data_IF_862423283755
#
_entry.id   IF_862423283755
#
_cell.length_a   1.000
_cell.length_b   1.000
_cell.length_c   1.000
_cell.angle_alpha   90.00
_cell.angle_beta   90.00
_cell.angle_gamma   90.00
#
_symmetry.space_group_name_H-M   'P 1'
#
loop_
_entity.id
_entity.type
_entity.pdbx_description
1 polymer ?
#
# COMPACT_ATOMS: atom_id res chain seq x y z
N UNK A 1 33.06 17.18 -2.24
CA UNK A 1 33.31 18.17 -1.19
C UNK A 1 33.12 17.64 0.55
N UNK A 2 33.85 18.23 1.00
CA UNK A 2 33.35 17.34 2.55
C UNK A 2 32.46 18.02 3.00
N UNK A 3 31.26 17.22 3.46
CA UNK A 3 30.15 17.47 4.05
C UNK A 3 29.87 18.57 5.56
N UNK A 4 29.40 19.17 6.02
CA UNK A 4 29.31 20.07 6.75
C UNK A 4 28.70 19.53 8.02
N UNK A 5 28.53 17.82 7.77
CA UNK A 5 28.01 17.12 8.99
C UNK A 5 29.05 15.83 9.37
N UNK A 6 29.49 15.50 9.80
CA UNK A 6 30.38 14.06 10.15
C UNK A 6 28.93 12.86 10.46
N UNK A 7 29.59 12.22 10.12
CA UNK A 7 29.43 10.44 9.77
C UNK A 7 28.46 10.08 11.10
N UNK A 8 29.19 10.63 12.17
CA UNK A 8 28.47 9.98 13.21
C UNK A 8 27.10 10.69 13.59
N UNK A 9 27.18 12.15 13.43
CA UNK A 9 25.41 12.83 13.41
C UNK A 9 24.75 12.70 12.41
N UNK A 10 25.14 12.08 11.15
CA UNK A 10 24.60 11.71 10.07
C UNK A 10 23.75 10.63 10.57
N UNK A 11 24.30 9.82 11.45
CA UNK A 11 23.93 8.31 11.73
C UNK A 11 23.15 8.68 12.98
N UNK A 12 23.35 9.32 13.85
CA UNK A 12 22.56 9.81 14.63
C UNK A 12 21.06 10.44 14.60
N UNK A 13 21.04 11.56 13.20
CA UNK A 13 19.92 11.79 12.57
C UNK A 13 19.33 10.81 12.06
N UNK A 14 19.78 9.90 11.15
CA UNK A 14 18.93 8.57 10.88
C UNK A 14 18.22 7.46 11.90
N UNK A 15 19.26 7.53 13.03
CA UNK A 15 18.44 7.24 14.03
C UNK A 15 16.92 8.00 14.60
N UNK A 16 17.36 8.87 14.75
CA UNK A 16 16.12 10.06 14.84
C UNK A 16 14.67 9.88 14.05
N UNK A 17 15.12 9.59 12.78
CA UNK A 17 13.98 9.61 11.88
C UNK A 17 13.30 8.22 11.68
N UNK A 18 14.38 6.95 12.03
CA UNK A 18 13.69 6.02 11.94
C UNK A 18 12.66 5.49 13.14
N UNK A 19 13.13 6.51 14.51
CA UNK A 19 12.27 6.32 15.71
C UNK A 19 11.38 6.94 15.58
N UNK A 20 11.08 8.19 15.09
CA UNK A 20 10.13 9.07 14.78
C UNK A 20 9.11 7.59 13.71
N UNK A 21 9.57 7.25 12.79
CA UNK A 21 9.24 6.27 11.72
C UNK A 21 8.57 5.27 13.02
N UNK A 22 9.07 4.58 13.74
CA UNK A 22 8.51 3.51 14.77
C UNK A 22 7.88 4.13 15.45
N UNK A 23 7.78 5.31 16.32
CA UNK A 23 7.09 5.83 16.84
C UNK A 23 5.32 6.01 15.93
N UNK A 24 4.81 6.38 14.94
CA UNK A 24 3.79 6.66 14.62
C UNK A 24 3.29 5.58 13.36
N UNK A 25 4.09 4.85 12.97
CA UNK A 25 3.35 3.96 12.58
C UNK A 25 2.59 2.97 12.90
N UNK A 26 1.95 2.65 12.05
CA UNK A 26 0.56 1.47 11.93
C UNK A 26 0.71 0.54 10.81
N UNK A 27 0.13 -0.47 11.12
CA UNK A 27 -0.16 -1.39 10.70
C UNK A 27 -1.16 -1.31 9.22
N UNK A 28 -0.86 -1.69 8.48
CA UNK A 28 -1.59 -1.87 6.85
C UNK A 28 -1.15 -3.33 6.46
N UNK A 29 -2.49 -3.29 5.97
CA UNK A 29 -2.59 -4.84 5.06
C UNK A 29 -2.89 -4.34 3.23
N UNK A 30 -1.97 -4.78 2.41
CA UNK A 30 -1.75 -4.34 1.03
C UNK A 30 -2.43 -5.71 0.63
N UNK A 31 -3.18 -5.39 -0.29
CA UNK A 31 -4.14 -6.71 -1.13
C UNK A 31 -3.39 -6.67 -2.62
N UNK A 32 -3.31 -7.52 -2.91
CA UNK A 32 -3.02 -7.84 -4.37
C UNK A 32 -4.32 -8.19 -4.95
N UNK A 33 -3.77 -8.66 -6.26
CA UNK A 33 -4.93 -9.02 -7.05
C UNK A 33 -4.73 -10.55 -6.77
N UNK A 34 -5.94 -11.55 -7.04
CA UNK A 34 -5.69 -12.62 -6.41
C UNK A 34 -5.27 -13.85 -7.31
N UNK A 35 -4.75 -14.69 -7.24
CA UNK A 35 -4.22 -15.69 -7.82
C UNK A 35 -5.07 -16.47 -8.42
N UNK A 36 -5.27 -17.09 -9.70
CA UNK A 36 -6.17 -18.02 -10.60
C UNK A 36 -5.39 -19.44 -10.86
N UNK A 37 -6.05 -20.11 -9.54
CA UNK A 37 -5.49 -21.52 -9.41
C UNK A 37 -5.99 -22.55 -9.81
N UNK A 38 -5.59 -23.41 -10.72
CA UNK A 38 -6.11 -24.10 -11.54
C UNK A 38 -6.63 -25.70 -10.24
N UNK A 39 -8.11 -25.65 -9.65
CA UNK A 39 -8.49 -26.67 -9.06
C UNK A 39 -8.41 -27.87 -9.43
N UNK A 40 -8.76 -28.56 -10.08
CA UNK A 40 -8.21 -29.88 -11.46
C UNK A 40 -8.62 -29.80 -12.63
N UNK A 41 -7.64 -30.59 -13.07
CA UNK A 41 -7.84 -30.79 -14.35
C UNK A 41 -8.47 -32.05 -14.44
N UNK A 42 -9.36 -31.97 -15.12
CA UNK A 42 -9.92 -33.06 -15.89
C UNK A 42 -9.08 -33.64 -16.74
N UNK A 43 -8.69 -35.31 -16.42
CA UNK A 43 -7.56 -35.87 -17.31
C UNK A 43 -8.76 -36.67 -18.28
N UNK A 44 -10.05 -36.38 -18.18
CA UNK A 44 -10.64 -37.45 -19.56
C UNK A 44 -10.92 -36.34 -20.86
N UNK A 45 -10.05 -35.36 -20.90
CA UNK A 45 -9.74 -34.33 -21.69
C UNK A 45 -8.56 -34.87 -22.71
N UNK A 46 -7.76 -35.76 -22.07
CA UNK A 46 -6.46 -35.66 -22.36
C UNK A 46 -6.34 -36.55 -23.86
N UNK A 47 -7.43 -37.51 -24.02
CA UNK A 47 -7.66 -38.20 -25.37
C UNK A 47 -9.00 -37.51 -26.60
N UNK A 48 -9.10 -36.36 -26.37
CA UNK A 48 -9.55 -35.49 -27.79
C UNK A 48 -10.93 -36.30 -27.50
N UNK A 49 -11.86 -36.83 -26.62
CA UNK A 49 -13.20 -37.28 -26.36
C UNK A 49 -14.27 -37.05 -25.30
N UNK A 50 -13.38 -35.82 -24.96
CA UNK A 50 -14.39 -34.97 -24.00
C UNK A 50 -14.79 -33.55 -23.77
N UNK A 51 -16.03 -33.87 -23.53
CA UNK A 51 -17.22 -32.71 -23.76
C UNK A 51 -16.26 -31.17 -23.72
N UNK A 52 -16.18 -30.48 -24.56
CA UNK A 52 -15.28 -29.09 -24.21
C UNK A 52 -16.15 -28.04 -23.29
N UNK A 53 -17.03 -28.51 -22.62
CA UNK A 53 -17.49 -27.90 -21.34
C UNK A 53 -17.04 -28.27 -20.44
N UNK A 54 -16.61 -29.31 -20.47
CA UNK A 54 -16.13 -29.91 -18.71
C UNK A 54 -14.60 -29.15 -18.66
N UNK A 55 -15.54 -28.30 -17.63
CA UNK A 55 -15.23 -27.43 -16.59
C UNK A 55 -14.22 -27.69 -15.83
N UNK A 56 -13.01 -26.71 -16.14
CA UNK A 56 -11.60 -26.48 -15.55
C UNK A 56 -12.44 -25.77 -14.74
N UNK A 57 -12.09 -26.02 -13.51
CA UNK A 57 -12.97 -25.31 -12.37
C UNK A 57 -11.35 -24.78 -11.48
N UNK A 58 -11.67 -23.40 -11.26
CA UNK A 58 -10.45 -22.45 -11.26
C UNK A 58 -11.09 -22.04 -9.60
N UNK A 59 -9.68 -21.27 -8.79
CA UNK A 59 -9.94 -20.98 -7.71
C UNK A 59 -9.54 -19.44 -7.61
N UNK A 60 -9.84 -18.79 -7.35
CA UNK A 60 -8.97 -17.48 -6.76
C UNK A 60 -8.29 -17.35 -4.93
N UNK A 61 -6.90 -17.23 -5.44
CA UNK A 61 -6.26 -17.16 -3.99
C UNK A 61 -6.35 -16.13 -3.41
N UNK A 62 -6.89 -15.69 -2.89
CA UNK A 62 -6.36 -13.84 -2.36
C UNK A 62 -4.95 -13.99 -1.70
N UNK A 63 -4.00 -12.35 -2.14
CA UNK A 63 -2.31 -12.58 -1.50
C UNK A 63 -2.57 -11.18 -1.47
N UNK A 64 -2.06 -11.53 0.15
CA UNK A 64 -2.31 -9.97 1.24
C UNK A 64 -0.82 -10.32 1.96
N UNK A 65 -0.74 -8.87 2.09
CA UNK A 65 0.94 -8.84 3.20
C UNK A 65 0.39 -7.65 4.13
N UNK A 66 0.95 -8.10 5.51
CA UNK A 66 0.80 -7.36 6.27
C UNK A 66 1.84 -6.63 6.42
N UNK A 67 2.06 -5.20 6.39
CA UNK A 67 3.30 -4.19 6.82
C UNK A 67 3.01 -2.84 7.43
N UNK A 68 4.26 -2.18 7.34
CA UNK A 68 4.08 -1.19 9.05
C UNK A 68 3.54 -0.01 7.30
N UNK A 69 3.00 1.49 8.51
CA UNK A 69 2.94 2.52 7.33
C UNK A 69 3.11 3.21 8.11
N UNK A 70 3.38 4.70 8.04
CA UNK A 70 3.00 6.07 8.79
C UNK A 70 1.77 6.51 8.03
N UNK A 71 0.37 6.81 8.42
CA UNK A 71 -0.92 7.70 7.64
C UNK A 71 -1.02 8.72 7.94
N UNK A 72 -1.29 9.80 7.27
CA UNK A 72 -1.69 11.12 7.48
C UNK A 72 -2.97 11.39 6.66
N UNK A 73 -3.69 11.95 7.29
CA UNK A 73 -4.95 11.95 6.47
C UNK A 73 -4.78 13.62 5.86
N UNK A 74 -5.20 13.58 4.74
CA UNK A 74 -5.51 15.25 4.25
C UNK A 74 -6.90 15.81 4.25
N UNK A 75 -7.36 16.93 4.66
CA UNK A 75 -8.38 17.40 5.10
C UNK A 75 -8.61 18.76 4.00
N UNK A 76 -9.33 18.26 2.80
CA UNK A 76 -9.45 19.62 2.24
C UNK A 76 -9.67 21.12 2.85
N UNK A 77 -8.67 21.74 2.82
CA UNK A 77 -8.83 23.46 3.28
C UNK A 77 -9.86 23.92 2.86
N UNK A 78 -10.52 23.56 1.83
CA UNK A 78 -11.88 24.29 1.33
C UNK A 78 -12.99 24.18 1.99
N UNK A 79 -13.21 23.15 3.16
CA UNK A 79 -14.37 23.43 3.94
C UNK A 79 -14.00 23.85 5.26
N UNK A 80 -12.97 24.01 5.59
CA UNK A 80 -12.82 25.16 6.86
C UNK A 80 -13.07 26.61 6.34
N UNK A 81 -13.49 27.17 5.17
CA UNK A 81 -13.67 28.56 5.22
C UNK A 81 -15.11 28.87 5.14
N UNK A 82 -16.13 27.74 5.46
CA UNK A 82 -17.39 28.08 4.69
C UNK A 82 -18.21 28.06 6.28
N UNK A 83 -18.05 27.74 7.21
CA UNK A 83 -18.59 28.11 8.24
C UNK A 83 -20.00 26.91 8.72
N UNK A 84 -20.38 26.63 7.55
CA UNK A 84 -21.14 24.99 7.79
C UNK A 84 -20.23 24.23 8.36
N UNK A 85 -21.08 23.39 9.07
CA UNK A 85 -20.74 22.08 9.91
C UNK A 85 -21.29 21.30 8.44
N UNK A 86 -19.95 20.39 7.69
CA UNK A 86 -20.77 19.81 6.27
C UNK A 86 -20.94 18.12 7.16
N UNK A 87 -22.03 18.02 6.92
CA UNK A 87 -22.71 16.83 7.24
C UNK A 87 -21.91 15.27 6.80
N UNK A 88 -20.80 15.27 5.76
CA UNK A 88 -19.68 14.50 5.17
C UNK A 88 -18.37 15.35 4.86
N UNK A 89 -17.30 15.07 5.93
CA UNK A 89 -16.13 15.46 5.94
C UNK A 89 -15.74 14.43 4.42
N UNK A 90 -15.16 14.90 3.10
CA UNK A 90 -14.72 14.70 2.41
C UNK A 90 -13.66 14.40 2.44
N UNK A 91 -13.04 13.32 3.20
CA UNK A 91 -11.44 13.04 3.31
C UNK A 91 -10.66 13.06 1.91
N UNK A 92 -10.43 14.61 1.86
CA UNK A 92 -9.69 14.08 0.90
C UNK A 92 -8.10 13.23 0.63
N UNK A 93 -7.82 12.89 0.08
CA UNK A 93 -6.41 12.15 -0.21
C UNK A 93 -6.16 11.74 1.12
N UNK A 94 -5.31 10.44 1.40
CA UNK A 94 -4.92 9.94 2.60
C UNK A 94 -3.42 9.65 1.74
N UNK A 95 -2.48 10.20 2.88
CA UNK A 95 -0.82 9.50 2.32
C UNK A 95 0.04 8.71 3.72
N UNK A 96 0.29 7.24 2.54
CA UNK A 96 1.13 6.64 3.26
C UNK A 96 2.27 6.54 3.16
N UNK A 97 3.50 6.71 4.45
CA UNK A 97 4.73 6.93 4.32
C UNK A 97 4.84 5.25 4.40
N UNK A 98 6.01 4.03 4.00
CA UNK A 98 6.07 3.23 3.97
C UNK A 98 7.75 2.84 3.41
N UNK A 99 8.28 1.99 4.03
CA UNK A 99 9.67 1.63 4.00
C UNK A 99 9.56 0.94 2.80
N UNK A 100 11.16 0.23 2.64
CA UNK A 100 11.85 -0.30 1.34
C UNK A 100 10.74 -1.87 1.19
N UNK A 101 10.93 -2.62 1.98
CA UNK A 101 9.68 -3.60 1.81
C UNK A 101 8.32 -3.70 1.56
N UNK A 102 7.83 -3.01 2.09
CA UNK A 102 6.49 -2.43 1.65
C UNK A 102 6.03 -1.81 0.43
N UNK A 103 6.97 -0.62 -0.26
CA UNK A 103 7.26 -0.33 -1.77
C UNK A 103 7.43 -1.62 -2.53
N UNK A 104 8.67 -2.36 -2.58
CA UNK A 104 9.03 -3.46 -2.83
C UNK A 104 7.50 -4.42 -2.95
N UNK A 105 6.87 -4.70 -2.24
CA UNK A 105 5.80 -5.43 -2.23
C UNK A 105 4.43 -4.78 -3.04
N UNK A 106 4.77 -3.45 -2.66
CA UNK A 106 3.44 -2.45 -3.65
C UNK A 106 3.84 -2.84 -5.12
N UNK A 107 4.82 -2.53 -5.32
CA UNK A 107 5.14 -2.54 -7.28
C UNK A 107 5.46 -4.35 -7.68
N UNK A 108 5.70 -4.92 -6.99
CA UNK A 108 5.43 -6.53 -6.98
C UNK A 108 4.01 -6.97 -7.92
N UNK A 109 3.87 -6.48 -8.99
CA UNK A 109 2.26 -6.91 -9.63
C UNK A 109 1.54 -6.02 -9.21
N UNK A 110 -0.24 -6.51 -9.63
CA UNK A 110 -0.89 -5.16 -9.40
C UNK A 110 -1.51 -5.14 -8.10
N UNK A 111 -1.53 -3.68 -6.96
CA UNK A 111 -1.87 -4.09 -5.93
C UNK A 111 -3.37 -3.42 -6.34
N UNK A 112 -4.35 -4.15 -5.63
CA UNK A 112 -5.77 -4.05 -5.78
C UNK A 112 -6.13 -3.16 -4.54
N UNK A 113 -6.14 -3.29 -2.94
CA UNK A 113 -6.43 -2.44 -2.35
C UNK A 113 -5.21 -2.33 -1.43
N UNK A 114 -5.31 -1.26 -0.45
CA UNK A 114 -5.16 -1.33 1.12
C UNK A 114 -6.36 -1.21 1.94
N UNK A 115 -6.03 -1.43 3.00
CA UNK A 115 -6.42 -1.70 3.98
C UNK A 115 -6.26 -1.40 5.66
N UNK A 116 -6.63 -0.51 6.48
CA UNK A 116 -6.11 0.20 7.65
C UNK A 116 -7.14 1.06 7.70
N UNK A 117 -7.64 0.98 9.77
CA UNK A 117 -8.57 1.73 10.44
C UNK A 117 -9.87 0.99 9.78
N UNK A 118 -10.21 -0.40 9.53
CA UNK A 118 -11.82 -0.61 9.10
C UNK A 118 -11.73 0.42 7.89
N UNK A 119 -10.98 0.78 7.12
CA UNK A 119 -11.42 1.34 5.59
C UNK A 119 -10.67 0.38 4.43
N UNK A 120 -11.20 0.67 3.64
CA UNK A 120 -10.34 0.29 2.00
C UNK A 120 -9.87 1.29 1.50
N UNK A 121 -8.67 1.38 0.91
CA UNK A 121 -8.60 2.79 0.15
C UNK A 121 -7.43 2.40 -1.05
N UNK A 122 -7.79 2.81 -1.99
CA UNK A 122 -6.97 2.50 -3.82
C UNK A 122 -5.68 3.54 -3.97
N UNK A 123 -5.12 2.76 -4.56
CA UNK A 123 -3.41 3.39 -4.86
C UNK A 123 -3.65 4.17 -6.08
N UNK A 124 -3.24 5.86 -5.83
CA UNK A 124 -3.31 6.22 -7.18
C UNK A 124 -2.22 6.86 -7.72
N UNK A 125 -1.26 7.07 -6.74
CA UNK A 125 -0.08 7.05 -7.34
C UNK A 125 1.53 7.02 -6.39
N UNK A 126 2.19 6.62 -6.84
CA UNK A 126 3.42 6.76 -5.85
C UNK A 126 3.92 8.36 -6.26
N UNK A 127 3.71 9.27 -4.84
CA UNK A 127 4.15 11.03 -4.41
C UNK A 127 5.72 11.47 -4.84
N UNK A 128 6.12 10.50 -4.03
CA UNK A 128 7.95 11.13 -3.59
C UNK A 128 8.37 9.75 -3.00
N UNK A 129 9.72 9.63 -3.29
CA UNK A 129 10.87 9.28 -2.72
C UNK A 129 11.31 10.16 -1.67
N UNK A 130 10.92 10.22 -0.36
CA UNK A 130 11.05 11.30 0.98
C UNK A 130 12.71 10.18 1.37
N UNK A 131 13.60 10.17 0.99
CA UNK A 131 15.04 10.08 1.22
C UNK A 131 15.57 11.01 2.20
N UNK A 132 15.65 10.47 3.80
CA UNK A 132 16.73 11.43 4.11
C UNK A 132 17.85 10.85 4.49
N UNK A 133 19.08 11.22 4.28
CA UNK A 133 20.20 10.36 4.16
C UNK A 133 20.41 9.14 4.32
N UNK A 134 20.38 8.10 5.02
CA UNK A 134 20.63 6.43 4.91
C UNK A 134 19.05 5.76 5.26
N UNK A 135 18.13 7.17 5.54
CA UNK A 135 16.42 6.52 5.87
C UNK A 135 15.75 6.17 4.28
N UNK A 136 15.28 5.57 3.76
CA UNK A 136 14.62 5.24 2.70
C UNK A 136 13.05 5.19 3.02
N UNK A 137 12.09 6.69 2.71
CA UNK A 137 10.97 6.32 2.89
C UNK A 137 10.37 6.99 1.52
N UNK A 138 9.25 6.15 1.04
CA UNK A 138 8.05 6.36 0.08
C UNK A 138 7.09 6.71 0.29
N UNK A 139 6.35 7.60 -0.27
CA UNK A 139 5.02 8.36 -0.12
C UNK A 139 3.69 7.56 -0.86
N UNK A 140 2.88 6.91 -0.90
CA UNK A 140 1.89 7.25 -2.21
C UNK A 140 0.71 7.77 -1.64
N UNK A 141 0.08 8.12 -2.47
CA UNK A 141 -1.08 8.74 -2.49
C UNK A 141 -2.42 7.35 -2.82
N UNK A 142 -3.42 7.76 -1.42
CA UNK A 142 -4.77 6.82 -1.77
C UNK A 142 -6.05 7.66 -1.58
N UNK A 143 -6.49 6.78 -2.25
CA UNK A 143 -8.18 7.17 -2.29
C UNK A 143 -9.22 6.17 -1.64
N UNK A 144 -10.20 6.56 -0.72
CA UNK A 144 -11.13 5.63 -0.28
C UNK A 144 -11.78 5.03 -0.96
N UNK A 145 -11.90 3.63 -1.41
CA UNK A 145 -13.17 3.34 -2.08
C UNK A 145 -14.56 2.97 -0.93
N UNK A 146 -15.80 3.37 -1.65
CA UNK A 146 -16.85 3.44 -1.17
C UNK A 146 -17.36 1.66 -0.87
#
# INVERSE_FOLDING_TARGET
MPSLISETEKNNLTGIFNDIFDTFKREIVIHKEPKKVISQVNTSSLFGYGDPASSVNFSYQPVSGVFEATIRYNLDQETERLGDIPSQVSVGGVFIKVQEPAKAYINKGKTEKITFDSKTFKVISEDANKSFLNSKFYVYKLEATK
#
